data_IF_480133301216
#
_entry.id   IF_480133301216
#
_cell.length_a   1.000
_cell.length_b   1.000
_cell.length_c   1.000
_cell.angle_alpha   90.00
_cell.angle_beta   90.00
_cell.angle_gamma   90.00
#
_symmetry.space_group_name_H-M   'P 1'
#
loop_
_entity.id
_entity.type
_entity.pdbx_description
1 polymer ?
#
# COMPACT_ATOMS: atom_id res chain seq x y z
N UNK A 1 -13.42 -7.54 20.85
CA UNK A 1 -13.26 -6.62 19.61
C UNK A 1 -12.47 -5.20 20.32
N UNK A 2 -11.15 -5.50 20.66
CA UNK A 2 -10.29 -4.27 21.04
C UNK A 2 -10.52 -3.01 19.54
N UNK A 3 -10.84 -1.72 20.32
CA UNK A 3 -11.06 -0.51 19.08
C UNK A 3 -9.71 -0.56 18.58
N UNK A 4 -9.41 -1.09 17.65
CA UNK A 4 -8.52 -1.27 16.80
C UNK A 4 -8.76 0.16 15.86
N UNK A 5 -8.15 1.65 16.44
CA UNK A 5 -8.21 2.75 15.63
C UNK A 5 -9.03 2.52 14.43
N UNK A 6 -10.46 3.19 13.91
CA UNK A 6 -11.06 2.78 12.63
C UNK A 6 -9.77 4.14 11.53
N UNK A 7 -8.99 3.33 10.60
CA UNK A 7 -9.21 3.76 9.58
C UNK A 7 -10.36 3.53 8.64
N UNK A 8 -10.97 4.91 8.29
CA UNK A 8 -11.93 4.86 7.63
C UNK A 8 -11.38 4.89 6.24
N UNK A 9 -10.65 3.88 5.98
CA UNK A 9 -11.35 3.74 3.90
C UNK A 9 -11.81 4.49 3.15
N UNK A 10 -11.93 5.20 2.51
CA UNK A 10 -12.34 6.12 1.34
C UNK A 10 -13.55 4.37 0.67
N UNK A 11 -12.86 3.17 0.70
CA UNK A 11 -13.60 1.89 0.19
C UNK A 11 -14.01 1.29 1.44
N UNK A 12 -15.22 0.36 1.07
CA UNK A 12 -15.25 -0.96 1.90
C UNK A 12 -14.12 -2.43 0.89
N UNK A 13 -13.31 -2.87 1.86
CA UNK A 13 -12.36 -3.12 1.20
C UNK A 13 -12.76 -4.38 0.78
N UNK A 14 -14.14 -5.22 1.46
CA UNK A 14 -14.63 -6.41 1.14
C UNK A 14 -15.84 -6.58 0.30
N UNK A 15 -15.82 -5.23 -0.23
CA UNK A 15 -16.89 -5.09 -2.10
C UNK A 15 -15.69 -4.32 -3.14
N UNK A 16 -14.02 -4.42 -2.93
CA UNK A 16 -13.11 -3.94 -4.12
C UNK A 16 -12.97 -5.10 -5.22
N UNK A 17 -13.09 -5.38 -5.94
CA UNK A 17 -12.52 -6.18 -6.93
C UNK A 17 -11.47 -5.98 -7.40
N UNK A 18 -10.21 -6.37 -6.79
CA UNK A 18 -8.36 -6.40 -6.77
C UNK A 18 -7.75 -6.79 -7.82
N UNK A 19 -9.05 -7.50 -8.50
CA UNK A 19 -8.73 -8.11 -9.89
C UNK A 19 -8.41 -6.78 -11.07
N UNK A 20 -9.41 -5.54 -11.01
CA UNK A 20 -9.24 -4.58 -11.56
C UNK A 20 -7.66 -3.66 -11.32
N UNK A 21 -6.58 -4.01 -12.36
CA UNK A 21 -5.70 -3.73 -12.52
C UNK A 21 -5.56 -1.74 -11.88
N UNK A 22 -6.86 -1.10 -12.15
CA UNK A 22 -6.63 0.58 -11.49
C UNK A 22 -6.65 0.41 -10.20
N UNK A 23 -7.75 -0.25 -10.04
CA UNK A 23 -8.73 -0.38 -8.66
C UNK A 23 -7.48 -1.20 -7.36
N UNK A 24 -6.83 -1.81 -7.90
CA UNK A 24 -5.63 -2.33 -7.00
C UNK A 24 -4.50 -1.80 -7.22
N UNK A 25 -4.25 -0.81 -8.42
CA UNK A 25 -3.37 0.14 -8.07
C UNK A 25 -3.20 1.19 -6.94
N UNK A 26 -4.66 1.59 -7.18
CA UNK A 26 -5.32 2.64 -6.35
C UNK A 26 -5.25 2.44 -4.64
N UNK A 27 -5.96 0.92 -4.68
CA UNK A 27 -5.58 0.50 -3.21
C UNK A 27 -3.97 0.30 -3.15
N UNK A 28 -3.27 0.16 -3.72
CA UNK A 28 -1.24 0.37 -3.19
C UNK A 28 -1.02 1.01 -2.79
N UNK A 29 -1.89 2.04 -3.42
CA UNK A 29 -1.26 3.47 -3.58
C UNK A 29 -1.91 4.17 -1.81
N UNK A 30 -2.91 3.82 -1.46
CA UNK A 30 -3.75 3.98 -0.58
C UNK A 30 -3.48 3.05 0.57
N UNK A 31 -2.71 2.31 0.41
CA UNK A 31 -2.28 1.19 1.74
C UNK A 31 -0.51 1.99 2.34
N UNK A 32 0.06 2.26 1.02
CA UNK A 32 1.34 3.03 1.21
C UNK A 32 1.37 4.24 1.64
N UNK A 33 0.45 4.92 1.52
CA UNK A 33 -0.01 6.53 2.38
C UNK A 33 -0.24 6.54 3.65
N UNK A 34 -1.42 5.49 3.99
CA UNK A 34 -1.94 5.67 4.96
C UNK A 34 -2.01 4.28 5.69
N UNK A 35 -1.78 3.09 5.39
CA UNK A 35 -1.65 1.61 5.26
C UNK A 35 -0.92 2.01 7.12
N UNK A 36 -1.92 1.02 7.77
CA UNK A 36 -1.15 0.66 9.17
C UNK A 36 -0.65 -0.37 9.02
N UNK A 37 0.16 -1.04 9.70
CA UNK A 37 1.03 -2.43 9.99
C UNK A 37 0.58 -3.40 9.50
N UNK A 38 -0.66 -3.81 10.41
CA UNK A 38 -1.09 -5.09 9.94
C UNK A 38 -1.71 -4.83 8.44
N UNK A 39 -2.18 -3.98 7.89
CA UNK A 39 -2.44 -3.93 6.62
C UNK A 39 -1.15 -3.80 5.61
N UNK A 40 -0.09 -3.63 5.88
CA UNK A 40 1.53 -3.53 5.07
C UNK A 40 2.08 -5.19 5.01
N UNK A 41 1.38 -5.87 6.18
CA UNK A 41 1.93 -7.01 6.39
C UNK A 41 1.47 -8.14 5.60
N UNK A 42 -0.01 -7.86 4.89
CA UNK A 42 -0.11 -8.69 3.70
C UNK A 42 -0.23 -8.22 2.53
N UNK A 43 0.95 -7.59 2.35
CA UNK A 43 1.06 -7.04 1.47
C UNK A 43 2.11 -7.78 1.08
N UNK A 44 1.97 -7.86 -1.19
CA UNK A 44 3.19 -8.54 -1.84
C UNK A 44 3.88 -7.44 -1.94
N UNK A 45 5.62 -7.71 -1.13
CA UNK A 45 6.32 -6.69 -1.52
C UNK A 45 6.88 -6.54 -2.48
N UNK A 46 7.07 -7.60 -3.63
CA UNK A 46 7.64 -8.00 -4.47
C UNK A 46 6.91 -7.13 -5.78
N UNK A 47 5.54 -7.35 -5.56
CA UNK A 47 4.21 -6.72 -6.27
C UNK A 47 4.72 -5.43 -6.16
N UNK A 48 4.61 -4.79 -5.42
CA UNK A 48 5.00 -3.30 -4.72
C UNK A 48 5.86 -2.48 -5.08
N UNK A 49 7.03 -3.57 -5.35
CA UNK A 49 8.55 -2.83 -5.67
C UNK A 49 8.25 -2.61 -7.55
N UNK A 50 7.11 -3.25 -8.32
CA UNK A 50 7.32 -3.57 -9.60
C UNK A 50 6.24 -2.15 -10.02
N UNK A 51 5.48 -1.90 -8.86
CA UNK A 51 4.30 -0.99 -8.93
C UNK A 51 4.99 0.30 -8.98
N UNK A 52 5.47 0.21 -7.50
CA UNK A 52 6.06 1.70 -6.94
C UNK A 52 6.50 2.81 -7.93
N UNK A 53 7.20 3.00 -9.01
CA UNK A 53 7.93 3.78 -10.09
C UNK A 53 6.70 4.48 -10.52
N UNK A 54 5.53 3.43 -10.85
CA UNK A 54 3.84 4.09 -11.41
C UNK A 54 3.14 4.75 -10.85
N UNK A 55 3.02 4.65 -9.19
CA UNK A 55 2.05 4.90 -8.35
C UNK A 55 2.58 6.37 -8.19
N UNK A 56 1.36 7.54 -8.21
CA UNK A 56 1.16 8.82 -7.98
C UNK A 56 1.23 9.39 -6.73
N UNK A 57 2.67 8.79 -5.89
CA UNK A 57 3.10 8.58 -4.77
C UNK A 57 3.61 10.45 -4.62
N UNK A 58 3.60 11.25 -3.00
CA UNK A 58 4.79 12.08 -2.94
C UNK A 58 6.29 11.45 -3.09
N UNK A 59 6.69 12.65 -3.41
CA UNK A 59 8.42 12.42 -3.54
C UNK A 59 8.93 11.85 -2.04
N UNK A 60 8.52 12.12 -0.85
CA UNK A 60 8.73 12.04 0.56
C UNK A 60 8.42 10.34 0.58
N UNK A 61 7.12 10.18 0.64
CA UNK A 61 6.45 8.56 0.76
C UNK A 61 7.50 7.72 -0.35
N UNK A 62 7.21 8.05 -1.72
CA UNK A 62 8.27 7.71 -2.36
C UNK A 62 9.77 7.00 -2.20
N UNK A 63 10.45 8.02 -2.28
CA UNK A 63 11.41 7.68 -1.16
C UNK A 63 11.94 6.98 0.12
N UNK A 64 10.59 7.52 1.11
CA UNK A 64 10.75 6.21 2.01
C UNK A 64 10.76 4.56 1.79
N UNK A 65 9.72 4.45 0.59
CA UNK A 65 9.61 2.61 0.12
C UNK A 65 10.66 2.73 -0.29
N UNK A 66 11.37 3.22 -1.35
CA UNK A 66 12.24 3.17 -2.25
C UNK A 66 13.57 2.73 -1.14
N UNK A 67 13.84 3.27 0.07
CA UNK A 67 15.17 3.45 0.83
C UNK A 67 14.43 1.95 1.42
N UNK A 68 12.88 1.65 1.37
CA UNK A 68 12.80 0.35 2.51
C UNK A 68 13.47 -1.15 1.67
N UNK A 69 12.94 -0.74 0.45
CA UNK A 69 13.13 -1.71 -0.76
C UNK A 69 14.38 -1.99 -0.88
N UNK A 70 15.51 -0.81 -0.81
CA UNK A 70 17.22 -1.04 -1.11
C UNK A 70 17.69 -1.59 -0.07
N UNK A 71 17.52 -1.32 1.48
CA UNK A 71 17.70 -1.60 2.75
C UNK A 71 17.76 -3.56 2.75
N UNK A 72 15.96 -3.52 2.14
CA UNK A 72 15.95 -5.08 2.45
C UNK A 72 16.51 -6.20 1.63
N UNK A 73 17.45 -5.42 0.38
CA UNK A 73 18.20 -6.41 -0.45
C UNK A 73 19.59 -6.40 -0.32
N UNK A 74 20.09 -5.57 1.30
CA UNK A 74 21.72 -5.41 1.76
C UNK A 74 21.95 -6.65 2.66
#
# INVERSE_FOLDING_TARGET
MEDVGHIVWYADLDKLDLKDPWLKKWWIQQVLIHGRFENISCLNFDEIKKVLPSLRLTEKIKSLWEDYFRYEKA
#
